data_IF_388396442853
#
_entry.id   IF_388396442853
#
_cell.length_a   1.000
_cell.length_b   1.000
_cell.length_c   1.000
_cell.angle_alpha   90.00
_cell.angle_beta   90.00
_cell.angle_gamma   90.00
#
_symmetry.space_group_name_H-M   'P 1'
#
loop_
_entity.id
_entity.type
_entity.pdbx_description
1 polymer ?
#
# COMPACT_ATOMS: atom_id res chain seq x y z
N UNK A 1 35.73 -4.33 -12.80
CA UNK A 1 34.48 -5.40 -13.05
C UNK A 1 33.50 -4.06 -13.46
N UNK A 2 33.13 -4.08 -15.00
CA UNK A 2 32.36 -2.79 -15.38
C UNK A 2 30.55 -3.20 -15.05
N UNK A 3 29.43 -2.30 -15.47
CA UNK A 3 28.82 -1.84 -14.82
C UNK A 3 27.79 -2.30 -16.08
N UNK A 4 28.34 -2.85 -17.39
CA UNK A 4 27.59 -3.67 -18.48
C UNK A 4 27.46 -5.56 -17.80
N UNK A 5 29.07 -5.15 -17.27
CA UNK A 5 29.49 -7.11 -16.74
C UNK A 5 28.22 -7.07 -15.83
N UNK A 6 28.32 -6.23 -14.83
CA UNK A 6 27.12 -6.75 -13.23
C UNK A 6 25.61 -6.90 -14.18
N UNK A 7 25.48 -5.84 -15.10
CA UNK A 7 24.11 -6.23 -15.73
C UNK A 7 23.71 -7.33 -16.58
N UNK A 8 24.33 -8.04 -17.51
CA UNK A 8 24.67 -9.09 -17.71
C UNK A 8 24.26 -10.48 -17.08
N UNK A 9 25.23 -10.47 -16.04
CA UNK A 9 24.46 -11.45 -14.91
C UNK A 9 23.55 -11.60 -13.94
N UNK A 10 23.31 -10.16 -14.15
CA UNK A 10 21.85 -9.66 -13.31
C UNK A 10 20.43 -10.54 -13.78
N UNK A 11 20.82 -10.57 -14.92
CA UNK A 11 19.73 -11.17 -16.11
C UNK A 11 19.13 -12.65 -15.59
N UNK A 12 20.35 -13.49 -14.75
CA UNK A 12 19.73 -14.26 -14.63
C UNK A 12 18.70 -14.81 -12.99
N UNK A 13 18.41 -13.25 -12.41
CA UNK A 13 18.11 -13.15 -11.21
C UNK A 13 16.77 -11.65 -11.65
N UNK A 14 15.71 -12.02 -12.46
CA UNK A 14 14.90 -10.80 -12.86
C UNK A 14 14.49 -10.10 -11.35
N UNK A 15 13.74 -8.62 -11.21
CA UNK A 15 13.42 -8.26 -10.19
C UNK A 15 11.78 -8.93 -10.32
N UNK A 16 11.81 -9.05 -8.60
CA UNK A 16 10.10 -9.73 -9.26
C UNK A 16 9.62 -8.27 -8.02
N UNK A 17 8.42 -7.78 -7.94
CA UNK A 17 7.55 -7.21 -7.14
C UNK A 17 7.37 -8.13 -6.16
N UNK A 18 7.10 -7.39 -4.71
CA UNK A 18 6.56 -8.04 -3.60
C UNK A 18 4.80 -7.93 -3.58
N UNK A 19 3.97 -6.69 -4.45
CA UNK A 19 3.03 -6.87 -5.10
C UNK A 19 2.77 -6.52 -6.58
N UNK A 20 2.12 -7.75 -7.00
CA UNK A 20 2.20 -7.55 -8.64
C UNK A 20 1.11 -6.56 -8.72
N UNK A 21 1.31 -5.82 -10.10
CA UNK A 21 0.97 -4.60 -10.83
C UNK A 21 -1.02 -5.34 -11.10
N UNK A 22 -1.28 -6.38 -10.99
CA UNK A 22 -2.63 -6.50 -11.09
C UNK A 22 -3.73 -6.79 -10.24
N UNK A 23 -2.71 -6.62 -9.10
CA UNK A 23 -3.55 -6.83 -7.73
C UNK A 23 -3.24 -5.31 -6.83
N UNK A 24 -2.88 -4.52 -7.46
CA UNK A 24 -2.87 -3.22 -6.77
C UNK A 24 -3.96 -2.56 -6.38
N UNK A 25 -4.92 -2.76 -8.05
CA UNK A 25 -6.54 -2.19 -7.71
C UNK A 25 -6.95 -2.64 -6.34
N UNK A 26 -6.98 -4.20 -6.38
CA UNK A 26 -8.20 -4.80 -5.26
C UNK A 26 -7.30 -4.72 -3.88
N UNK A 27 -5.98 -4.57 -3.79
CA UNK A 27 -5.12 -4.28 -2.72
C UNK A 27 -6.00 -2.54 -2.25
N UNK A 28 -5.36 -1.61 -2.66
CA UNK A 28 -5.87 -0.37 -2.70
C UNK A 28 -7.05 0.14 -2.43
N UNK A 29 -7.86 -0.31 -3.02
CA UNK A 29 -9.30 -0.84 -2.77
C UNK A 29 -10.14 -0.92 -1.57
N UNK A 30 -9.29 -2.04 -1.25
CA UNK A 30 -9.94 -2.78 0.20
C UNK A 30 -9.20 -1.88 1.31
N UNK A 31 -7.78 -1.45 0.90
CA UNK A 31 -7.12 -1.25 2.37
C UNK A 31 -7.94 0.74 2.41
N UNK A 32 -8.17 0.66 1.57
CA UNK A 32 -9.50 2.53 1.37
C UNK A 32 -10.56 2.34 2.09
N UNK A 33 -11.51 1.23 1.76
CA UNK A 33 -12.59 1.20 1.88
C UNK A 33 -12.63 0.69 3.57
N UNK A 34 -11.43 -0.02 4.01
CA UNK A 34 -11.51 -0.71 5.19
C UNK A 34 -11.04 1.25 6.15
N UNK A 35 -10.55 2.21 5.69
CA UNK A 35 -10.31 3.08 6.07
C UNK A 35 -11.16 3.75 6.69
N UNK A 36 -12.31 3.96 5.17
CA UNK A 36 -13.58 4.58 5.31
C UNK A 36 -14.13 3.98 6.76
N UNK A 37 -14.09 2.98 6.79
CA UNK A 37 -15.17 2.42 7.67
C UNK A 37 -14.18 2.65 9.08
N UNK A 38 -13.36 2.42 9.20
CA UNK A 38 -12.33 2.57 10.32
C UNK A 38 -12.40 3.77 11.01
N UNK A 39 -11.99 4.66 10.10
CA UNK A 39 -12.38 6.07 10.44
C UNK A 39 -13.71 6.44 10.61
N UNK A 40 -14.58 6.31 10.03
CA UNK A 40 -16.17 6.27 10.45
C UNK A 40 -16.58 5.78 11.91
N UNK A 41 -16.03 4.80 12.55
CA UNK A 41 -15.90 4.16 13.73
C UNK A 41 -15.25 4.72 14.96
N UNK A 42 -13.80 5.08 14.55
CA UNK A 42 -13.38 6.03 15.18
C UNK A 42 -14.08 7.47 15.72
N UNK A 43 -14.73 8.49 14.67
CA UNK A 43 -15.58 9.48 14.72
C UNK A 43 -16.84 9.45 15.45
N UNK A 44 -17.07 8.01 15.66
CA UNK A 44 -18.70 7.83 16.64
C UNK A 44 -17.99 7.40 18.13
N UNK A 45 -16.90 7.07 18.10
CA UNK A 45 -16.51 6.77 19.58
C UNK A 45 -15.10 7.61 19.42
N UNK A 46 -14.87 8.46 20.24
CA UNK A 46 -13.53 9.05 20.28
C UNK A 46 -12.90 8.62 22.05
N UNK A 47 -12.17 8.44 21.79
CA UNK A 47 -11.23 8.00 23.48
C UNK A 47 -9.88 7.55 22.78
N UNK A 48 -9.07 7.66 23.90
CA UNK A 48 -7.17 7.22 23.73
C UNK A 48 -7.23 6.05 23.19
N UNK A 49 -8.29 5.35 23.64
CA UNK A 49 -8.48 3.43 23.32
C UNK A 49 -8.59 3.39 21.88
N UNK A 50 -9.80 4.43 21.00
CA UNK A 50 -10.85 4.24 20.44
C UNK A 50 -8.89 5.05 18.74
N UNK A 51 -8.46 5.52 19.29
CA UNK A 51 -6.96 5.97 18.75
C UNK A 51 -6.06 5.17 18.14
N UNK A 52 -6.07 4.71 18.84
CA UNK A 52 -5.11 3.33 19.05
C UNK A 52 -6.10 1.46 18.27
N UNK A 53 -7.25 1.86 18.81
CA UNK A 53 -8.10 0.66 18.18
C UNK A 53 -8.56 0.79 16.96
N UNK A 54 -8.66 2.29 16.10
CA UNK A 54 -9.15 2.65 14.91
C UNK A 54 -8.97 3.31 14.15
N UNK A 55 -7.97 4.63 14.78
CA UNK A 55 -7.11 5.73 14.46
C UNK A 55 -5.74 5.39 13.56
N UNK A 56 -5.05 4.81 14.71
CA UNK A 56 -4.41 4.22 13.81
C UNK A 56 -4.05 3.42 12.65
N UNK A 57 -5.27 2.75 12.69
CA UNK A 57 -5.22 1.37 11.70
C UNK A 57 -5.48 2.35 10.72
N UNK A 58 -7.28 2.38 10.78
CA UNK A 58 -7.50 3.81 9.65
C UNK A 58 -5.89 4.37 8.77
N UNK A 59 -5.08 4.80 9.38
CA UNK A 59 -4.14 5.88 9.18
C UNK A 59 -3.54 4.83 8.07
N UNK A 60 -2.98 3.87 8.72
CA UNK A 60 -2.18 3.16 7.76
C UNK A 60 -2.96 2.44 6.65
N UNK A 61 -4.30 1.90 6.79
CA UNK A 61 -5.08 1.42 5.74
C UNK A 61 -4.90 2.51 4.50
N UNK A 62 -5.09 3.83 4.85
CA UNK A 62 -5.46 5.04 4.02
C UNK A 62 -3.95 5.19 2.82
N UNK A 63 -2.84 5.67 4.50
CA UNK A 63 -1.39 5.52 3.62
C UNK A 63 -1.47 4.56 2.19
N UNK A 64 -1.01 3.10 2.43
CA UNK A 64 -0.57 2.34 1.78
C UNK A 64 -1.88 2.16 1.09
N UNK A 65 -3.34 2.04 1.30
CA UNK A 65 -4.13 2.09 0.17
C UNK A 65 -4.23 3.29 -1.41
N UNK A 66 -4.06 4.28 -0.60
CA UNK A 66 -3.77 5.41 -1.48
C UNK A 66 -2.75 5.56 -2.41
N UNK A 67 -1.10 4.36 -1.89
CA UNK A 67 -0.12 4.63 -2.69
C UNK A 67 -0.11 3.49 -3.62
N UNK A 68 -0.89 2.24 -3.42
CA UNK A 68 -1.70 1.28 -4.54
C UNK A 68 -2.61 1.62 -5.39
N UNK A 69 -3.44 2.20 -4.89
CA UNK A 69 -4.76 2.85 -5.77
C UNK A 69 -4.13 3.75 -7.02
N UNK A 70 -2.99 4.77 -6.28
CA UNK A 70 -2.49 5.49 -7.56
C UNK A 70 -1.38 4.96 -8.25
N UNK A 71 -0.57 3.86 -7.94
CA UNK A 71 -0.43 2.83 -8.50
C UNK A 71 -0.90 1.85 -9.82
N UNK A 72 -2.21 1.63 -9.05
CA UNK A 72 -3.02 0.89 -10.09
C UNK A 72 -3.21 1.58 -11.20
N UNK A 73 -3.76 3.18 -11.52
CA UNK A 73 -4.31 3.58 -11.96
C UNK A 73 -2.85 4.03 -13.51
N UNK A 74 -1.88 3.68 -12.73
CA UNK A 74 -0.46 3.86 -13.94
C UNK A 74 0.31 5.31 -13.62
N UNK A 75 0.05 5.91 -12.46
CA UNK A 75 0.74 6.99 -11.43
C UNK A 75 1.51 6.19 -10.84
N UNK A 76 2.97 5.68 -10.77
CA UNK A 76 3.81 5.60 -10.34
C UNK A 76 4.84 6.56 -9.59
N UNK A 77 5.55 5.91 -8.00
CA UNK A 77 6.17 6.93 -7.17
C UNK A 77 7.36 5.56 -6.99
#
# INVERSE_FOLDING_TARGET
MSLNEVWERASASPYTPLISKDSQFALGFTLLLSAIILTGLFGLNRSFLSIASFGVPASLAFGFGAVYMICAVGVYV
#
